data_IF_739380002106
#
_entry.id   IF_739380002106
#
_cell.length_a   1.000
_cell.length_b   1.000
_cell.length_c   1.000
_cell.angle_alpha   90.00
_cell.angle_beta   90.00
_cell.angle_gamma   90.00
#
_symmetry.space_group_name_H-M   'P 1'
#
loop_
_entity.id
_entity.type
_entity.pdbx_description
1 polymer ?
#
# COMPACT_ATOMS: atom_id res chain seq x y z
N UNK A 1 17.79 -37.71 4.97
CA UNK A 1 17.46 -37.18 4.01
C UNK A 1 15.82 -35.83 4.22
N UNK A 2 16.13 -35.29 4.87
CA UNK A 2 15.12 -34.32 5.54
C UNK A 2 15.10 -32.51 6.18
N UNK A 3 16.60 -32.41 6.05
CA UNK A 3 16.38 -30.93 6.75
C UNK A 3 17.30 -29.68 5.35
N UNK A 4 17.80 -30.48 4.21
CA UNK A 4 18.00 -29.40 2.91
C UNK A 4 17.00 -29.20 2.17
N UNK A 5 15.66 -29.57 2.36
CA UNK A 5 14.36 -29.02 2.06
C UNK A 5 13.51 -28.12 2.32
N UNK A 6 13.80 -27.82 3.79
CA UNK A 6 13.43 -26.55 4.56
C UNK A 6 14.23 -25.16 3.93
N UNK A 7 15.25 -25.62 3.63
CA UNK A 7 15.87 -23.60 3.28
C UNK A 7 15.50 -23.19 2.18
N UNK A 8 14.52 -23.82 1.26
CA UNK A 8 13.90 -23.15 -0.33
C UNK A 8 12.04 -22.96 -0.06
N UNK A 9 12.07 -23.03 0.77
CA UNK A 9 10.30 -23.00 1.19
C UNK A 9 10.05 -21.23 0.91
N UNK A 10 10.45 -20.20 1.56
CA UNK A 10 10.69 -19.20 1.60
C UNK A 10 11.64 -18.45 1.78
N UNK A 11 11.62 -17.49 0.29
CA UNK A 11 12.65 -15.97 0.54
C UNK A 11 12.01 -14.59 1.36
N UNK A 12 12.41 -14.43 2.32
CA UNK A 12 12.04 -13.02 2.75
C UNK A 12 12.49 -11.81 2.35
N UNK A 13 11.94 -11.41 0.96
CA UNK A 13 12.12 -10.40 0.45
C UNK A 13 12.02 -8.74 1.03
N UNK A 14 12.51 -8.27 1.18
CA UNK A 14 12.68 -6.56 1.81
C UNK A 14 11.75 -5.75 0.39
N UNK A 15 10.73 -5.68 0.75
CA UNK A 15 9.77 -5.08 -0.62
C UNK A 15 10.33 -3.15 -0.63
N UNK A 16 10.43 -2.94 0.50
CA UNK A 16 11.15 -1.36 0.18
C UNK A 16 11.98 -0.93 1.74
N UNK A 17 13.23 0.08 1.87
CA UNK A 17 13.54 0.55 2.71
C UNK A 17 13.75 2.40 2.19
N UNK A 18 14.26 2.51 3.42
CA UNK A 18 14.26 4.31 3.54
C UNK A 18 13.28 4.68 3.67
N UNK A 19 11.73 4.41 4.21
CA UNK A 19 10.61 5.32 4.05
C UNK A 19 10.23 5.44 5.87
N UNK A 20 9.43 6.15 6.38
CA UNK A 20 9.27 5.98 7.65
C UNK A 20 7.71 5.92 8.09
N UNK A 21 7.42 5.07 8.45
CA UNK A 21 6.32 4.62 8.29
C UNK A 21 5.43 4.91 9.53
N UNK A 22 4.39 5.40 9.13
CA UNK A 22 3.31 5.79 10.24
C UNK A 22 1.70 5.04 10.47
N UNK A 23 1.43 4.60 9.57
CA UNK A 23 0.52 3.67 9.35
C UNK A 23 0.57 2.58 8.28
N UNK A 24 -0.14 1.73 7.87
CA UNK A 24 -0.31 0.99 6.67
C UNK A 24 -1.41 -0.06 6.92
N UNK A 25 -1.96 0.02 5.54
CA UNK A 25 -3.43 -1.33 5.09
C UNK A 25 -2.63 -2.12 3.99
N UNK A 26 -3.24 -3.53 3.76
CA UNK A 26 -2.96 -4.51 2.78
C UNK A 26 -4.24 -4.78 2.22
N UNK A 27 -4.29 -5.37 0.95
CA UNK A 27 -5.53 -5.95 0.52
C UNK A 27 -4.85 -6.56 -0.42
N UNK A 28 -5.64 -8.00 -0.94
CA UNK A 28 -5.84 -8.43 -1.99
C UNK A 28 -6.77 -9.09 -2.44
N UNK A 29 -7.00 -9.48 -3.74
CA UNK A 29 -8.51 -9.67 -4.58
C UNK A 29 -6.96 -10.34 -5.69
N UNK A 30 -7.77 -11.84 -5.61
CA UNK A 30 -7.17 -13.13 -6.27
C UNK A 30 -5.15 -12.81 -6.55
N UNK A 31 -5.08 -12.08 -7.98
CA UNK A 31 -3.65 -11.75 -8.25
C UNK A 31 -3.23 -10.63 -8.10
N UNK A 32 -4.00 -9.80 -7.31
CA UNK A 32 -3.86 -8.12 -7.38
C UNK A 32 -3.26 -8.11 -5.62
N UNK A 33 -2.58 -7.59 -5.38
CA UNK A 33 -1.85 -7.39 -3.59
C UNK A 33 -1.82 -5.74 -4.34
N UNK A 34 -2.39 -4.92 -3.12
CA UNK A 34 -2.28 -3.70 -2.57
C UNK A 34 -1.60 -3.22 -1.64
N UNK A 35 -0.62 -2.58 -1.10
CA UNK A 35 -0.18 -1.91 0.21
C UNK A 35 -0.13 -0.65 -0.01
N UNK A 36 -1.15 0.21 0.82
CA UNK A 36 -0.73 1.54 1.21
C UNK A 36 0.19 1.93 2.58
N UNK A 37 1.03 2.86 2.43
CA UNK A 37 1.76 2.78 3.48
C UNK A 37 1.37 4.33 3.93
N UNK A 38 1.22 4.52 4.56
CA UNK A 38 1.18 6.76 5.41
C UNK A 38 2.50 6.83 5.96
N UNK A 39 3.44 7.39 5.20
CA UNK A 39 4.31 8.20 6.08
C UNK A 39 4.00 9.23 6.99
N UNK A 40 5.67 9.31 8.29
CA UNK A 40 5.45 10.44 9.07
C UNK A 40 5.44 11.76 8.64
N UNK A 41 6.00 11.81 7.57
CA UNK A 41 5.75 13.07 6.73
C UNK A 41 4.27 13.36 5.86
N UNK A 42 3.69 12.50 6.26
CA UNK A 42 2.16 12.63 5.53
C UNK A 42 1.55 11.97 4.06
N UNK A 43 2.60 11.47 3.37
CA UNK A 43 2.42 11.53 2.01
C UNK A 43 1.80 10.07 2.03
N UNK A 44 1.17 8.94 1.37
CA UNK A 44 0.72 8.14 0.82
C UNK A 44 1.62 7.12 0.08
N UNK A 45 1.87 5.98 -0.16
CA UNK A 45 3.11 5.21 -1.14
C UNK A 45 2.18 4.32 -1.46
N UNK A 46 1.48 3.79 -2.42
CA UNK A 46 0.91 2.62 -2.60
C UNK A 46 1.97 1.49 -3.74
N UNK A 47 1.98 0.90 -3.19
CA UNK A 47 2.80 -0.53 -3.92
C UNK A 47 1.43 -1.28 -4.11
N UNK A 48 1.97 -1.88 -5.48
CA UNK A 48 1.01 -2.62 -6.41
C UNK A 48 1.75 -4.15 -6.70
N UNK A 49 1.54 -5.42 -6.63
CA UNK A 49 2.07 -6.38 -7.09
C UNK A 49 0.80 -7.02 -7.82
N UNK A 50 0.81 -7.64 -9.43
CA UNK A 50 0.19 -8.40 -9.91
C UNK A 50 0.68 -9.58 -10.44
N UNK A 51 0.80 -10.59 -9.76
CA UNK A 51 1.24 -11.96 -9.78
C UNK A 51 2.76 -12.01 -10.46
N UNK A 52 3.24 -12.69 -10.91
CA UNK A 52 4.49 -12.62 -11.54
C UNK A 52 5.20 -10.98 -12.04
N UNK A 53 4.54 -9.77 -12.12
CA UNK A 53 4.16 -8.54 -12.83
C UNK A 53 5.34 -7.77 -12.10
N UNK A 54 6.70 -7.20 -12.72
CA UNK A 54 7.43 -5.98 -12.06
C UNK A 54 6.73 -5.42 -11.26
N UNK A 55 6.82 -5.12 -9.56
CA UNK A 55 5.95 -4.37 -8.95
C UNK A 55 5.89 -2.95 -8.83
N UNK A 56 4.91 -2.16 -9.11
CA UNK A 56 4.99 -0.24 -8.94
C UNK A 56 4.98 0.14 -7.59
N UNK A 57 5.69 1.10 -7.60
CA UNK A 57 5.51 1.87 -6.41
C UNK A 57 5.00 3.06 -6.53
N UNK A 58 4.09 4.00 -6.32
CA UNK A 58 3.35 5.49 -6.66
C UNK A 58 3.28 5.80 -4.96
N UNK A 59 4.25 7.04 -5.18
CA UNK A 59 3.56 8.22 -4.19
C UNK A 59 2.86 8.91 -4.43
N UNK A 60 1.33 9.30 -3.64
CA UNK A 60 0.29 10.18 -3.96
C UNK A 60 0.92 11.47 -2.69
N UNK A 61 1.50 12.44 -3.06
CA UNK A 61 1.41 13.90 -2.10
C UNK A 61 0.40 13.92 -0.85
N UNK A 62 0.24 14.36 -0.33
CA UNK A 62 -0.77 14.74 0.63
C UNK A 62 -0.67 16.46 1.40
N UNK A 63 -1.51 16.65 1.76
CA UNK A 63 -1.89 17.93 2.35
C UNK A 63 -0.78 18.34 3.88
N UNK A 64 -0.26 19.40 3.91
CA UNK A 64 1.13 19.50 4.74
C UNK A 64 0.50 20.01 6.14
N UNK A 65 -1.19 20.69 5.73
CA UNK A 65 -1.74 21.10 6.76
C UNK A 65 -2.28 20.12 7.83
N UNK A 66 -2.15 21.07 9.67
CA UNK A 66 -2.71 20.14 10.32
C UNK A 66 -3.81 19.15 10.80
N UNK A 67 -4.63 19.65 10.33
CA UNK A 67 -6.01 19.33 10.07
C UNK A 67 -6.23 18.22 9.08
N UNK A 68 -5.48 17.77 8.35
CA UNK A 68 -4.75 16.59 7.20
C UNK A 68 -4.27 15.90 7.54
N UNK A 69 -3.76 15.21 8.81
CA UNK A 69 -2.84 14.52 9.10
C UNK A 69 -3.80 12.96 9.09
N UNK A 70 -3.57 11.99 8.59
CA UNK A 70 -4.47 10.43 8.16
C UNK A 70 -4.17 10.43 9.39
N UNK A 71 -5.56 9.60 10.07
CA UNK A 71 -5.79 9.22 11.12
C UNK A 71 -6.01 7.37 11.00
N UNK A 72 -6.79 7.41 9.82
CA UNK A 72 -6.83 5.85 9.45
C UNK A 72 -6.95 5.47 8.45
N UNK A 73 -6.42 4.40 7.43
CA UNK A 73 -6.71 3.61 6.24
C UNK A 73 -7.16 2.28 5.71
N UNK A 74 -7.97 2.39 4.66
CA UNK A 74 -8.36 1.26 4.65
C UNK A 74 -9.00 0.85 3.00
N UNK A 75 -8.59 -0.07 2.31
CA UNK A 75 -9.21 -1.03 1.22
C UNK A 75 -10.95 -1.10 1.13
N UNK A 76 -11.30 -1.13 -0.12
CA UNK A 76 -12.32 -1.65 0.04
C UNK A 76 -12.58 -3.44 -0.65
N UNK A 77 -13.48 -4.24 -0.35
CA UNK A 77 -13.05 -5.72 -0.62
C UNK A 77 -12.38 -6.02 -2.33
N UNK A 78 -13.09 -5.13 -3.02
CA UNK A 78 -12.53 -5.07 -4.61
C UNK A 78 -11.08 -4.97 -4.93
N UNK A 79 -10.64 -4.21 -3.92
CA UNK A 79 -8.96 -3.67 -3.53
C UNK A 79 -8.93 -2.91 -5.09
N UNK A 80 -9.52 -1.69 -5.16
CA UNK A 80 -9.61 -0.89 -6.25
C UNK A 80 -9.32 0.56 -5.43
N UNK A 81 -10.45 0.81 -4.41
CA UNK A 81 -10.14 2.06 -3.72
C UNK A 81 -9.96 2.18 -1.99
N UNK A 82 -8.58 3.14 -2.10
CA UNK A 82 -8.28 3.30 -0.56
C UNK A 82 -9.27 4.71 0.30
N UNK A 83 -9.67 4.21 1.08
CA UNK A 83 -10.35 4.72 1.90
C UNK A 83 -9.19 5.81 2.79
N UNK A 84 -9.32 7.17 3.13
CA UNK A 84 -8.95 7.55 4.25
C UNK A 84 -9.00 8.46 4.97
N UNK A 85 -9.06 8.48 6.19
CA UNK A 85 -9.66 9.67 6.99
C UNK A 85 -8.50 10.64 7.56
N UNK A 86 -9.19 11.75 7.81
CA UNK A 86 -7.94 12.69 8.56
C UNK A 86 -8.41 13.31 9.66
N UNK A 87 -7.71 13.88 10.33
CA UNK A 87 -7.59 14.08 12.02
C UNK A 87 -9.21 15.42 11.84
N UNK A 88 -9.33 16.43 11.10
CA UNK A 88 -10.82 16.96 11.08
C UNK A 88 -11.59 16.40 10.64
N UNK A 89 -12.14 15.11 10.68
CA UNK A 89 -12.94 14.20 10.58
C UNK A 89 -13.30 13.89 8.79
N UNK A 90 -12.60 15.19 7.82
CA UNK A 90 -12.88 15.13 6.56
C UNK A 90 -12.11 13.24 6.23
N UNK A 91 -12.87 12.61 4.79
CA UNK A 91 -12.49 11.25 4.50
C UNK A 91 -12.78 11.54 2.51
N UNK A 92 -11.55 10.70 2.41
CA UNK A 92 -11.20 10.87 0.90
C UNK A 92 -10.95 9.67 0.54
N UNK A 93 -12.02 8.94 -1.02
CA UNK A 93 -11.64 8.09 -1.47
C UNK A 93 -10.81 8.07 -2.96
N UNK A 94 -9.85 7.52 -2.81
CA UNK A 94 -8.61 7.61 -3.58
C UNK A 94 -8.96 6.39 -4.69
N UNK A 95 -8.62 6.43 -6.18
CA UNK A 95 -8.77 5.35 -7.06
C UNK A 95 -7.47 4.79 -7.22
N UNK A 96 -7.16 3.76 -5.86
CA UNK A 96 -5.51 3.18 -5.66
C UNK A 96 -4.97 2.39 -7.06
N UNK A 97 -6.25 1.15 -8.01
CA UNK A 97 -5.82 0.17 -8.40
C UNK A 97 -5.70 1.53 -10.11
N UNK A 98 -6.27 2.61 -10.06
CA UNK A 98 -6.45 3.07 -11.44
C UNK A 98 -4.95 3.66 -11.17
N UNK A 99 -4.28 4.11 -10.49
CA UNK A 99 -3.29 4.92 -10.16
C UNK A 99 -1.99 4.29 -10.45
N UNK A 100 -1.70 2.65 -10.63
CA UNK A 100 -0.73 1.93 -10.09
C UNK A 100 -0.62 0.98 -11.58
N UNK A 101 -2.04 0.69 -11.93
CA UNK A 101 -2.43 -0.57 -13.26
C UNK A 101 -2.63 0.37 -14.43
N UNK A 102 -1.29 0.66 -15.09
CA UNK A 102 -1.83 1.14 -16.34
C UNK A 102 -2.07 0.46 -17.17
N UNK A 103 -2.37 -0.79 -16.98
CA UNK A 103 -3.23 -1.56 -18.53
C UNK A 103 -4.44 -1.31 -18.56
N UNK A 104 -4.94 -0.63 -17.98
CA UNK A 104 -6.97 -0.09 -18.27
C UNK A 104 -7.17 1.34 -17.90
#
# INVERSE_FOLDING_TARGET
>A
MSLLLLQDIFELKCLVKNIDIRLNCRIENGVKQLLALVTNDGDIILYYNYGELPSVFKRIPWFTESSKIIQAVCFDPTATWLLVVCFDASLYIIPALSLVDKKH
#
